data_IF_569770243137
#
_entry.id   IF_569770243137
#
_cell.length_a   1.000
_cell.length_b   1.000
_cell.length_c   1.000
_cell.angle_alpha   90.00
_cell.angle_beta   90.00
_cell.angle_gamma   90.00
#
_symmetry.space_group_name_H-M   'P 1'
#
loop_
_entity.id
_entity.type
_entity.pdbx_description
1 polymer ?
#
# COMPACT_ATOMS: atom_id res chain seq x y z
N UNK A 1 34.95 -27.48 65.63
CA UNK A 1 33.31 -27.35 65.49
C UNK A 1 33.13 -26.42 64.96
N UNK A 2 32.55 -26.60 63.69
CA UNK A 2 32.19 -25.45 62.65
C UNK A 2 30.59 -25.90 61.91
N UNK A 3 29.51 -25.65 61.95
CA UNK A 3 28.68 -25.92 61.01
C UNK A 3 28.82 -25.59 59.92
N UNK A 4 28.40 -26.51 59.32
CA UNK A 4 28.29 -25.69 57.31
C UNK A 4 26.59 -25.83 57.33
N UNK A 5 26.65 -25.07 56.85
CA UNK A 5 25.21 -24.55 56.48
C UNK A 5 24.64 -25.31 54.62
N UNK A 6 23.38 -26.13 55.25
CA UNK A 6 22.82 -26.62 54.16
C UNK A 6 21.83 -25.75 53.46
N UNK A 7 22.66 -25.96 51.73
CA UNK A 7 21.56 -24.89 50.30
C UNK A 7 20.48 -26.05 50.56
N UNK A 8 19.48 -25.19 50.22
CA UNK A 8 17.89 -26.25 50.21
C UNK A 8 17.61 -25.96 48.67
N UNK A 9 18.05 -26.76 48.15
CA UNK A 9 17.47 -26.89 46.72
C UNK A 9 15.72 -26.78 46.45
N UNK A 10 15.68 -25.90 45.53
CA UNK A 10 14.09 -25.41 45.13
C UNK A 10 13.60 -26.48 44.06
N UNK A 11 12.58 -26.72 43.62
CA UNK A 11 12.35 -27.65 42.59
C UNK A 11 11.46 -26.79 41.20
N UNK A 12 12.74 -26.82 40.28
CA UNK A 12 12.49 -26.02 39.06
C UNK A 12 10.39 -26.98 38.51
N UNK A 13 9.98 -25.87 39.08
CA UNK A 13 8.50 -25.89 38.64
C UNK A 13 8.99 -26.19 36.71
N UNK A 14 8.12 -26.90 36.45
CA UNK A 14 8.36 -27.01 34.68
C UNK A 14 6.85 -26.61 34.02
N UNK A 15 7.33 -25.60 33.71
CA UNK A 15 6.25 -24.50 32.75
C UNK A 15 5.98 -25.07 31.65
N UNK A 16 4.75 -25.84 31.68
CA UNK A 16 4.24 -26.37 30.39
C UNK A 16 3.37 -25.39 29.98
N UNK A 17 4.39 -24.87 28.83
CA UNK A 17 3.78 -24.00 27.94
C UNK A 17 3.12 -24.40 26.62
N UNK A 18 1.57 -24.23 26.59
CA UNK A 18 0.88 -24.59 25.70
C UNK A 18 0.82 -23.57 24.45
N UNK A 19 1.58 -24.21 23.92
CA UNK A 19 1.78 -23.39 22.38
C UNK A 19 0.29 -23.99 22.08
N UNK A 20 -0.79 -22.80 22.38
CA UNK A 20 -1.87 -22.48 21.06
C UNK A 20 -1.02 -22.00 19.92
N UNK A 21 -1.66 -22.86 18.72
CA UNK A 21 -1.03 -22.79 17.71
C UNK A 21 -2.04 -22.38 17.29
N UNK A 22 -2.09 -20.90 16.60
CA UNK A 22 -2.84 -20.12 16.01
C UNK A 22 -2.68 -20.53 14.61
N UNK A 23 -3.57 -20.06 13.87
CA UNK A 23 -3.30 -20.47 12.50
C UNK A 23 -2.67 -19.71 11.95
N UNK A 24 -1.96 -20.49 11.13
CA UNK A 24 -0.66 -19.08 10.74
C UNK A 24 -1.87 -18.84 9.24
N UNK A 25 -1.88 -17.05 9.30
CA UNK A 25 -2.60 -16.58 8.18
C UNK A 25 -3.36 -15.62 8.73
N UNK A 26 -3.27 -14.71 9.69
CA UNK A 26 -3.29 -13.79 9.78
C UNK A 26 -1.98 -13.25 10.20
N UNK A 27 -1.54 -12.34 8.66
CA UNK A 27 -0.41 -11.79 9.60
C UNK A 27 -0.67 -10.64 9.57
N UNK A 28 -0.31 -9.60 10.66
CA UNK A 28 -0.94 -8.52 11.54
C UNK A 28 -0.86 -6.89 10.07
N UNK A 29 -1.97 -6.70 9.75
CA UNK A 29 -1.89 -5.46 8.55
C UNK A 29 -1.67 -4.36 9.96
N UNK A 30 -0.50 -3.61 9.46
CA UNK A 30 -0.18 -2.50 9.98
C UNK A 30 -0.54 -1.33 9.73
N UNK A 31 -1.69 -0.89 10.19
CA UNK A 31 -2.37 1.15 9.82
C UNK A 31 -0.77 1.72 10.09
N UNK A 32 -1.37 2.66 8.70
CA UNK A 32 -0.17 3.45 8.28
C UNK A 32 -1.02 4.72 9.33
N UNK A 33 -0.30 5.29 10.30
CA UNK A 33 -0.60 6.39 11.38
C UNK A 33 -0.99 7.57 10.95
N UNK A 34 0.49 7.91 9.86
CA UNK A 34 0.71 9.62 8.97
C UNK A 34 1.46 9.33 8.18
N UNK A 35 1.51 10.55 7.41
CA UNK A 35 2.59 10.56 5.97
C UNK A 35 2.55 12.23 6.41
N UNK A 36 3.93 12.23 5.38
CA UNK A 36 4.52 13.40 4.88
C UNK A 36 5.06 13.19 3.10
N UNK A 37 4.52 14.54 2.72
CA UNK A 37 4.03 14.50 1.38
C UNK A 37 4.92 16.13 1.05
N UNK A 38 5.12 16.23 -0.16
CA UNK A 38 5.66 17.22 -0.64
C UNK A 38 4.42 17.68 -1.84
N UNK A 39 4.31 18.91 -2.00
CA UNK A 39 3.65 19.26 -2.64
C UNK A 39 4.29 20.57 -3.96
N UNK A 40 3.64 20.12 -5.00
CA UNK A 40 4.22 20.88 -6.22
C UNK A 40 2.94 21.54 -6.63
N UNK A 41 3.19 22.90 -7.34
CA UNK A 41 1.95 23.55 -8.48
C UNK A 41 2.91 23.49 -9.64
N UNK A 42 1.99 23.10 -10.90
CA UNK A 42 1.98 23.55 -12.08
C UNK A 42 1.02 24.80 -12.67
N UNK A 43 1.68 25.33 -13.85
CA UNK A 43 0.63 26.11 -14.44
C UNK A 43 -0.89 25.52 -14.84
N UNK A 44 -2.01 25.91 -14.55
CA UNK A 44 -2.81 25.24 -14.73
C UNK A 44 -3.34 24.90 -15.97
N UNK A 45 -4.18 23.87 -16.39
CA UNK A 45 -4.82 23.41 -17.86
C UNK A 45 -5.86 23.10 -17.96
N UNK A 46 -6.73 22.98 -18.96
CA UNK A 46 -7.95 22.93 -19.20
C UNK A 46 -8.12 21.52 -20.07
N UNK A 47 -8.94 20.30 -19.54
CA UNK A 47 -9.14 19.39 -20.49
C UNK A 47 -10.88 18.96 -19.78
N UNK A 48 -11.29 18.77 -21.00
CA UNK A 48 -13.02 18.24 -20.49
C UNK A 48 -13.57 19.41 -20.27
N UNK A 49 -13.12 20.68 -20.83
CA UNK A 49 -13.93 21.88 -20.00
C UNK A 49 -13.71 22.35 -18.40
N UNK A 50 -12.87 21.19 -17.96
CA UNK A 50 -12.96 21.80 -16.47
C UNK A 50 -11.35 22.11 -16.31
N UNK A 51 -10.94 23.07 -15.29
CA UNK A 51 -9.20 23.29 -14.68
C UNK A 51 -9.16 22.26 -13.74
N UNK A 52 -7.90 21.68 -14.30
CA UNK A 52 -6.55 21.54 -13.31
C UNK A 52 -5.91 21.90 -12.93
N UNK A 53 -5.76 22.45 -11.95
CA UNK A 53 -4.96 22.91 -11.44
C UNK A 53 -3.11 22.33 -11.08
N UNK A 54 -2.88 21.20 -11.46
CA UNK A 54 -1.46 20.37 -11.82
C UNK A 54 -1.06 20.66 -11.00
N UNK A 55 -1.43 20.02 -9.15
CA UNK A 55 -1.05 20.11 -8.38
C UNK A 55 -0.67 18.56 -8.01
N UNK A 56 0.59 18.48 -7.71
CA UNK A 56 1.19 16.99 -7.30
C UNK A 56 1.16 17.15 -5.79
N UNK A 57 0.44 15.66 -5.24
CA UNK A 57 1.12 15.53 -3.79
C UNK A 57 1.56 14.26 -3.64
N UNK A 58 2.66 14.72 -3.62
CA UNK A 58 3.69 13.34 -3.62
C UNK A 58 3.95 12.89 -2.33
N UNK A 59 3.43 11.33 -2.26
CA UNK A 59 3.88 10.77 -0.68
C UNK A 59 5.69 10.63 -0.61
N UNK A 60 5.94 11.27 0.48
CA UNK A 60 7.80 10.80 0.76
C UNK A 60 7.83 10.10 1.84
N UNK A 61 7.63 10.31 3.07
CA UNK A 61 7.31 9.48 4.26
C UNK A 61 6.47 8.67 4.52
N UNK A 62 6.06 7.29 5.35
CA UNK A 62 4.70 7.05 6.14
C UNK A 62 5.38 6.69 7.56
N UNK A 63 4.44 7.10 8.62
CA UNK A 63 4.43 5.85 10.34
C UNK A 63 3.82 5.16 10.52
N UNK A 64 4.21 4.21 10.47
CA UNK A 64 3.06 3.02 11.61
C UNK A 64 3.43 2.68 13.34
N UNK A 65 2.87 2.10 13.67
CA UNK A 65 3.35 1.58 15.20
C UNK A 65 4.56 1.09 15.32
N UNK A 66 5.27 0.46 13.98
CA UNK A 66 6.60 0.02 14.45
C UNK A 66 7.76 1.08 13.87
N UNK A 67 7.63 2.23 12.89
CA UNK A 67 8.27 2.64 12.80
C UNK A 67 8.34 3.83 11.91
N UNK A 68 9.21 4.47 10.93
CA UNK A 68 9.06 5.46 9.96
C UNK A 68 9.71 4.93 8.53
N UNK A 69 8.88 4.81 7.40
CA UNK A 69 9.59 4.20 6.24
C UNK A 69 9.50 5.48 5.44
N UNK A 70 10.54 5.38 4.35
CA UNK A 70 10.99 6.40 3.48
C UNK A 70 11.30 6.05 1.85
N UNK A 71 10.53 6.57 1.30
CA UNK A 71 10.40 6.70 -0.66
C UNK A 71 11.95 5.70 -0.73
N UNK A 72 11.85 4.80 -1.35
CA UNK A 72 13.25 4.33 -2.22
C UNK A 72 13.05 4.09 -3.62
N UNK A 73 11.70 4.01 -4.10
CA UNK A 73 11.41 3.96 -5.90
C UNK A 73 9.97 3.81 -6.11
N UNK A 74 10.24 3.23 -7.65
CA UNK A 74 8.36 3.85 -8.08
C UNK A 74 8.78 2.04 -8.99
N UNK A 75 7.14 2.02 -9.48
CA UNK A 75 6.88 1.05 -10.83
C UNK A 75 7.32 1.75 -11.76
N UNK A 76 7.97 1.38 -12.81
CA UNK A 76 8.21 1.56 -14.04
C UNK A 76 7.67 1.44 -14.81
N UNK A 77 6.27 0.44 -14.84
CA UNK A 77 5.25 -0.02 -15.47
C UNK A 77 4.05 -0.25 -14.09
N UNK A 78 3.03 -0.60 -15.08
CA UNK A 78 1.44 -0.99 -14.31
C UNK A 78 0.65 -1.47 -15.60
N UNK A 79 0.73 -2.59 -15.66
CA UNK A 79 -0.38 -3.42 -16.40
C UNK A 79 -1.59 -3.87 -15.34
N UNK A 80 -2.88 -3.27 -16.19
CA UNK A 80 -4.33 -3.38 -15.81
C UNK A 80 -4.74 -4.95 -17.09
N UNK A 81 -5.25 -5.59 -15.39
CA UNK A 81 -5.53 -7.11 -16.25
C UNK A 81 -7.07 -7.75 -15.81
N UNK A 82 -7.39 -8.19 -17.19
CA UNK A 82 -8.88 -8.31 -17.50
C UNK A 82 -9.81 -6.77 -17.93
N UNK A 83 -10.50 -6.86 -19.11
CA UNK A 83 -11.19 -6.17 -19.56
C UNK A 83 -11.58 -7.11 -20.82
N UNK A 84 -12.88 -7.77 -20.47
CA UNK A 84 -13.48 -9.10 -21.23
C UNK A 84 -14.89 -8.93 -20.50
N UNK A 85 -15.68 -8.20 -21.73
CA UNK A 85 -16.80 -8.06 -21.93
C UNK A 85 -18.19 -7.00 -21.65
N UNK A 86 -17.04 -5.49 -21.49
CA UNK A 86 -18.10 -4.34 -21.80
C UNK A 86 -17.23 -3.34 -22.43
N UNK A 87 -17.35 -1.93 -22.37
CA UNK A 87 -16.57 -1.25 -22.08
C UNK A 87 -15.91 -0.91 -20.92
N UNK A 88 -14.25 -1.09 -21.16
CA UNK A 88 -14.28 -1.28 -19.72
C UNK A 88 -13.97 0.77 -19.80
N UNK A 89 -14.53 0.83 -18.09
CA UNK A 89 -14.79 2.16 -18.26
C UNK A 89 -14.01 2.50 -17.15
N UNK A 90 -12.67 3.17 -17.30
CA UNK A 90 -11.80 3.71 -16.33
C UNK A 90 -12.97 4.61 -15.37
N UNK A 91 -12.94 4.81 -14.15
CA UNK A 91 -13.16 5.48 -13.13
C UNK A 91 -11.94 6.36 -12.68
N UNK A 92 -11.82 7.56 -12.59
CA UNK A 92 -10.64 8.59 -11.97
C UNK A 92 -11.57 9.29 -11.27
N UNK A 93 -10.75 9.38 -10.06
CA UNK A 93 -11.47 10.81 -8.98
C UNK A 93 -10.17 11.38 -9.24
N UNK A 94 -10.78 13.00 -8.49
CA UNK A 94 -9.79 14.44 -8.61
C UNK A 94 -10.71 14.76 -7.40
N UNK A 95 -9.22 14.92 -6.65
CA UNK A 95 -9.73 15.97 -5.55
C UNK A 95 -10.58 17.34 -5.94
N UNK A 96 -11.12 17.94 -5.30
CA UNK A 96 -12.28 19.28 -5.77
C UNK A 96 -11.74 20.16 -5.22
N UNK A 97 -11.49 21.19 -5.60
CA UNK A 97 -11.21 22.41 -4.19
C UNK A 97 -12.47 23.38 -4.07
N UNK A 98 -13.37 22.06 -4.45
CA UNK A 98 -14.99 22.46 -3.75
C UNK A 98 -16.02 21.59 -4.68
N UNK A 99 -17.39 21.52 -4.47
CA UNK A 99 -18.47 20.28 -5.39
C UNK A 99 -18.68 20.70 -6.75
N UNK A 100 -18.05 22.14 -6.95
CA UNK A 100 -18.24 22.28 -8.85
C UNK A 100 -16.92 23.05 -9.01
N UNK A 101 -15.56 22.99 -8.45
CA UNK A 101 -14.38 23.71 -8.33
C UNK A 101 -13.77 22.85 -9.62
N UNK A 102 -12.03 23.65 -9.62
CA UNK A 102 -11.13 23.01 -10.37
C UNK A 102 -10.86 21.82 -9.57
N UNK A 103 -10.30 21.08 -10.36
CA UNK A 103 -9.49 19.90 -9.85
C UNK A 103 -8.22 20.17 -9.54
N UNK A 104 -7.84 19.45 -8.32
CA UNK A 104 -6.59 19.66 -7.79
C UNK A 104 -5.28 19.19 -8.07
N UNK A 105 -5.33 17.67 -8.84
CA UNK A 105 -4.23 17.14 -9.45
C UNK A 105 -4.06 17.67 -10.92
N UNK A 106 -3.34 17.29 -12.00
CA UNK A 106 -3.13 17.47 -13.02
C UNK A 106 -4.02 16.09 -13.64
N UNK A 107 -4.31 16.73 -15.31
CA UNK A 107 -4.93 15.77 -15.81
C UNK A 107 -4.00 14.31 -16.04
N UNK A 108 -4.39 13.28 -16.66
CA UNK A 108 -4.23 12.10 -17.02
C UNK A 108 -4.73 11.82 -18.57
N UNK A 109 -4.05 11.36 -19.37
CA UNK A 109 -4.54 10.57 -20.51
C UNK A 109 -4.59 9.29 -20.91
N UNK A 110 -4.40 9.02 -19.49
CA UNK A 110 -3.67 7.39 -19.56
C UNK A 110 -4.82 6.64 -18.20
N UNK A 111 -5.16 5.40 -17.53
CA UNK A 111 -5.57 5.22 -16.62
C UNK A 111 -4.28 4.92 -15.52
N UNK A 112 -2.99 4.08 -16.66
CA UNK A 112 -1.97 4.01 -16.42
C UNK A 112 -0.99 5.16 -15.56
N UNK A 113 -1.29 6.28 -16.20
CA UNK A 113 -0.54 7.72 -15.37
C UNK A 113 -1.04 7.63 -14.10
N UNK A 114 -2.59 7.64 -13.89
CA UNK A 114 -2.99 8.10 -12.63
C UNK A 114 -2.46 7.05 -11.16
N UNK A 115 -2.29 5.50 -11.85
CA UNK A 115 -1.52 4.92 -11.11
C UNK A 115 -0.31 4.63 -10.81
N UNK A 116 0.64 5.53 -11.70
CA UNK A 116 1.99 5.92 -11.26
C UNK A 116 2.62 7.11 -10.90
N UNK A 117 1.99 7.96 -10.77
CA UNK A 117 2.04 9.75 -10.60
C UNK A 117 2.82 9.70 -9.09
N UNK A 118 2.36 8.81 -8.28
CA UNK A 118 2.66 9.43 -7.00
C UNK A 118 2.03 10.56 -6.02
N UNK A 119 0.75 10.85 -6.61
CA UNK A 119 -0.37 11.56 -6.45
C UNK A 119 -1.76 11.40 -5.68
N UNK A 120 -1.49 12.09 -4.21
CA UNK A 120 -2.53 11.88 -3.36
C UNK A 120 -4.10 12.43 -3.97
N UNK A 121 -3.85 13.59 -4.32
CA UNK A 121 -4.93 14.45 -5.20
C UNK A 121 -5.63 13.37 -6.46
N UNK A 122 -5.55 12.46 -6.91
CA UNK A 122 -6.05 12.01 -7.96
C UNK A 122 -6.02 10.34 -7.28
N UNK A 123 -6.95 9.29 -7.85
CA UNK A 123 -6.56 7.89 -8.05
C UNK A 123 -7.58 7.12 -8.71
N UNK A 124 -8.29 5.85 -8.57
CA UNK A 124 -9.24 5.14 -9.51
C UNK A 124 -10.21 4.57 -8.42
N UNK A 125 -11.28 4.57 -8.93
CA UNK A 125 -12.67 4.58 -8.57
C UNK A 125 -13.31 2.88 -8.29
N UNK A 126 -13.70 2.43 -7.73
CA UNK A 126 -13.81 1.14 -7.78
C UNK A 126 -13.27 0.41 -8.58
N UNK A 127 -11.96 0.23 -8.37
CA UNK A 127 -10.76 -0.78 -9.49
C UNK A 127 -11.41 -2.19 -9.64
N UNK A 128 -12.09 -2.95 -8.39
CA UNK A 128 -11.93 -3.81 -8.61
C UNK A 128 -13.40 -4.62 -8.89
N UNK A 129 -14.45 -3.51 -8.57
CA UNK A 129 -15.95 -3.92 -8.86
C UNK A 129 -16.19 -4.40 -10.44
N UNK A 130 -16.99 -5.46 -10.42
CA UNK A 130 -16.92 -5.54 -11.50
C UNK A 130 -18.27 -6.69 -12.05
N UNK A 131 -18.92 -6.38 -11.01
CA UNK A 131 -20.53 -7.11 -10.87
C UNK A 131 -21.50 -5.47 -11.72
N UNK A 132 -21.84 -5.84 -12.73
CA UNK A 132 -23.23 -4.64 -13.20
C UNK A 132 -22.23 -3.94 -14.53
N UNK A 133 -23.32 -3.23 -15.34
CA UNK A 133 -23.28 -2.48 -16.61
C UNK A 133 -21.98 -1.55 -16.42
N UNK A 134 -21.67 -0.44 -15.80
CA UNK A 134 -21.14 0.33 -15.38
C UNK A 134 -19.52 0.19 -14.78
N UNK A 135 -19.05 -0.35 -14.88
CA UNK A 135 -17.95 -0.92 -13.72
C UNK A 135 -17.01 -1.41 -14.57
N UNK A 136 -15.27 -0.98 -14.60
CA UNK A 136 -14.31 -1.40 -15.02
C UNK A 136 -14.35 -3.50 -14.73
N UNK A 137 -14.31 -4.20 -16.00
CA UNK A 137 -13.88 -5.74 -15.18
C UNK A 137 -12.47 -5.91 -14.86
N UNK A 138 -11.81 -5.02 -13.93
CA UNK A 138 -10.23 -5.23 -13.74
C UNK A 138 -10.38 -5.72 -12.50
N UNK A 139 -9.52 -7.10 -12.70
CA UNK A 139 -9.32 -7.74 -11.45
C UNK A 139 -7.94 -7.96 -10.89
N UNK A 140 -7.12 -7.69 -11.81
CA UNK A 140 -5.91 -7.52 -10.93
C UNK A 140 -4.76 -5.90 -11.49
N UNK A 141 -4.04 -5.48 -10.91
CA UNK A 141 -3.42 -4.08 -11.34
C UNK A 141 -1.73 -4.88 -11.30
N UNK A 142 -0.86 -5.22 -12.13
CA UNK A 142 0.60 -5.20 -11.50
C UNK A 142 1.52 -4.20 -11.76
N UNK A 143 2.11 -4.07 -10.85
CA UNK A 143 3.39 -2.56 -10.67
C UNK A 143 4.56 -3.16 -10.88
N UNK A 144 5.16 -3.15 -12.00
CA UNK A 144 6.61 -3.82 -12.58
C UNK A 144 7.49 -2.78 -12.50
N UNK A 145 8.50 -3.09 -11.70
CA UNK A 145 9.95 -2.59 -11.79
C UNK A 145 10.46 -3.47 -12.77
N UNK A 146 11.34 -3.39 -14.66
CA UNK A 146 11.91 -4.05 -15.21
C UNK A 146 12.96 -4.49 -15.22
N UNK A 147 13.72 -4.34 -14.18
CA UNK A 147 15.16 -4.24 -13.89
C UNK A 147 14.92 -5.60 -12.23
N UNK A 148 14.10 -5.70 -11.72
CA UNK A 148 13.70 -5.90 -10.75
C UNK A 148 15.01 -5.46 -9.35
N UNK A 149 14.62 -5.61 -7.94
CA UNK A 149 15.45 -5.03 -7.78
C UNK A 149 15.50 -6.98 -5.90
N UNK A 150 16.69 -6.58 -5.67
CA UNK A 150 17.18 -7.45 -3.85
C UNK A 150 16.04 -6.86 -2.96
N UNK A 151 15.45 -7.62 -2.32
CA UNK A 151 14.45 -7.37 -1.69
C UNK A 151 15.26 -7.10 -0.07
N UNK A 152 15.41 -5.59 0.91
CA UNK A 152 16.07 -5.74 2.31
C UNK A 152 15.37 -6.23 2.76
N UNK A 153 15.76 -6.75 3.95
CA UNK A 153 14.37 -6.87 5.39
C UNK A 153 13.60 -5.66 5.63
N UNK A 154 14.29 -4.40 5.60
CA UNK A 154 12.79 -2.94 5.78
C UNK A 154 12.54 -2.37 4.71
N UNK A 155 12.40 -3.72 3.68
CA UNK A 155 11.63 -3.20 2.34
C UNK A 155 10.31 -3.24 2.57
N UNK A 156 9.25 -1.95 2.21
CA UNK A 156 7.65 -2.20 2.59
C UNK A 156 6.81 -2.10 1.25
N UNK A 157 5.69 -2.38 1.04
CA UNK A 157 4.69 -1.32 0.22
C UNK A 157 3.53 -0.94 0.84
N UNK A 158 3.20 0.24 1.05
CA UNK A 158 2.18 0.69 1.24
C UNK A 158 1.19 1.06 0.18
N UNK A 159 -0.28 0.21 0.70
CA UNK A 159 -1.25 0.28 -0.32
C UNK A 159 -2.21 1.65 0.79
N UNK A 160 -3.16 2.31 -0.52
CA UNK A 160 -3.75 3.58 0.32
C UNK A 160 -5.06 3.29 -0.23
N UNK A 161 -6.20 3.18 0.08
CA UNK A 161 -7.50 3.38 -0.15
C UNK A 161 -8.36 4.86 0.28
N UNK A 162 -8.76 4.90 -0.56
CA UNK A 162 -9.81 6.04 -0.68
C UNK A 162 -11.17 6.55 -0.26
N UNK A 163 -11.23 6.26 1.01
CA UNK A 163 -12.18 5.85 1.51
C UNK A 163 -13.10 6.40 2.73
N UNK A 164 -14.17 6.45 2.95
CA UNK A 164 -14.35 7.05 4.49
C UNK A 164 -13.96 7.08 5.42
N UNK A 165 -14.06 8.10 6.38
CA UNK A 165 -13.14 7.48 7.54
C UNK A 165 -13.94 6.76 8.37
N UNK A 166 -13.45 5.65 9.18
CA UNK A 166 -12.36 4.92 9.32
C UNK A 166 -12.54 4.04 8.46
N UNK A 167 -13.51 3.66 7.26
CA UNK A 167 -13.79 2.43 6.60
C UNK A 167 -13.46 2.22 5.05
N UNK A 168 -12.26 1.08 5.53
CA UNK A 168 -11.96 1.07 4.16
C UNK A 168 -11.87 0.24 3.44
N UNK A 169 -11.09 -0.46 2.07
CA UNK A 169 -11.89 -1.67 1.37
C UNK A 169 -10.51 -2.82 1.81
N UNK A 170 -11.50 -3.92 1.27
CA UNK A 170 -10.51 -5.21 1.93
C UNK A 170 -9.94 -4.98 0.18
N UNK A 171 -8.69 -5.98 -0.13
CA UNK A 171 -7.91 -6.16 -1.62
C UNK A 171 -6.93 -7.56 -0.89
N UNK A 172 -6.33 -7.98 -2.09
CA UNK A 172 -4.81 -9.09 -1.85
C UNK A 172 -3.92 -8.22 -2.83
N UNK A 173 -2.97 -9.06 -2.36
CA UNK A 173 -1.46 -8.51 -2.59
C UNK A 173 -0.77 -9.57 -2.82
N UNK A 174 0.11 -9.50 -3.55
CA UNK A 174 1.29 -10.26 -3.48
C UNK A 174 2.41 -9.93 -5.01
N UNK A 175 3.77 -9.96 -4.42
CA UNK A 175 4.93 -10.14 -4.80
C UNK A 175 5.08 -10.20 -6.41
N UNK A 176 5.63 -9.65 -6.99
CA UNK A 176 5.83 -10.47 -7.95
C UNK A 176 7.48 -10.95 -8.47
N UNK A 177 7.74 -12.41 -8.50
CA UNK A 177 9.52 -12.91 -8.07
C UNK A 177 9.77 -13.15 -9.18
N UNK A 178 8.91 -13.35 -10.54
CA UNK A 178 9.41 -13.14 -11.63
C UNK A 178 8.65 -12.48 -13.08
N UNK A 179 9.21 -12.05 -14.02
CA UNK A 179 8.64 -11.68 -14.83
C UNK A 179 9.38 -12.20 -16.69
N UNK A 180 8.24 -12.33 -17.60
CA UNK A 180 9.15 -12.61 -19.12
C UNK A 180 9.40 -11.11 -19.38
N UNK A 181 10.28 -11.75 -20.95
CA UNK A 181 10.77 -10.28 -21.64
C UNK A 181 10.05 -8.89 -22.04
N UNK A 182 8.52 -9.09 -21.84
CA UNK A 182 7.41 -7.93 -21.79
C UNK A 182 7.10 -7.71 -20.38
N UNK A 183 8.01 -7.87 -19.07
CA UNK A 183 7.55 -7.67 -17.86
C UNK A 183 6.07 -8.07 -17.25
N UNK A 184 5.54 -9.25 -17.91
CA UNK A 184 4.33 -9.60 -17.58
C UNK A 184 5.08 -10.54 -16.28
N UNK A 185 4.00 -10.49 -15.57
CA UNK A 185 4.70 -11.81 -14.17
C UNK A 185 4.29 -13.11 -15.15
N UNK A 186 5.96 -14.12 -14.38
CA UNK A 186 5.63 -15.17 -14.50
C UNK A 186 5.77 -16.32 -13.23
N UNK A 187 5.54 -15.11 -12.29
CA UNK A 187 5.67 -15.92 -10.50
C UNK A 187 5.13 -15.02 -9.15
N UNK A 188 4.91 -15.67 -8.41
CA UNK A 188 4.09 -14.77 -7.28
C UNK A 188 4.87 -15.49 -6.16
N UNK A 189 4.78 -14.36 -5.06
CA UNK A 189 5.18 -15.08 -3.56
C UNK A 189 3.77 -15.16 -2.64
N UNK A 190 3.81 -15.77 -1.43
CA UNK A 190 2.23 -16.04 -1.31
C UNK A 190 1.18 -14.76 -1.03
N UNK A 191 0.22 -15.48 -1.40
CA UNK A 191 -0.90 -14.50 -1.45
C UNK A 191 -1.11 -13.71 0.14
N UNK A 192 -1.25 -12.16 -0.12
CA UNK A 192 -1.44 -11.68 0.99
C UNK A 192 -2.55 -11.03 1.23
N UNK A 193 -3.73 -10.91 2.17
CA UNK A 193 -5.19 -10.61 2.37
C UNK A 193 -5.13 -9.24 3.36
N UNK A 194 -5.84 -8.56 2.94
CA UNK A 194 -6.58 -7.58 3.93
C UNK A 194 -8.12 -8.00 4.26
N UNK A 195 -8.55 -7.52 5.60
CA UNK A 195 -9.72 -7.43 5.90
C UNK A 195 -10.26 -6.17 5.56
N UNK A 196 -11.44 -5.71 5.95
CA UNK A 196 -12.03 -3.94 5.75
C UNK A 196 -11.19 -3.81 7.01
N UNK A 197 -10.24 -2.64 6.94
CA UNK A 197 -9.23 -2.12 7.79
C UNK A 197 -10.08 -0.87 8.26
N UNK A 198 -9.85 -0.57 9.75
CA UNK A 198 -10.28 0.64 10.20
C UNK A 198 -8.49 1.71 10.36
N UNK A 199 -8.36 1.91 9.18
CA UNK A 199 -6.95 3.20 9.23
C UNK A 199 -8.41 4.59 9.08
N UNK A 200 -7.78 5.02 10.21
CA UNK A 200 -7.71 6.84 9.89
C UNK A 200 -7.56 7.18 8.80
N UNK A 201 -8.09 8.18 8.26
CA UNK A 201 -7.71 8.87 6.94
C UNK A 201 -6.32 9.42 7.29
N UNK A 202 -5.28 9.37 6.58
CA UNK A 202 -3.43 10.12 7.23
C UNK A 202 -3.65 11.13 5.98
N UNK A 203 -4.47 11.52 4.89
CA UNK A 203 -4.38 12.87 4.47
C UNK A 203 -5.84 13.41 4.16
N UNK A 204 -6.10 14.46 3.96
CA UNK A 204 -6.89 15.37 4.03
C UNK A 204 -7.96 14.31 3.47
N UNK A 205 -9.28 14.80 4.09
CA UNK A 205 -10.80 14.80 3.91
C UNK A 205 -11.22 15.55 2.84
N UNK A 206 -11.70 15.19 1.72
CA UNK A 206 -11.89 16.14 0.62
C UNK A 206 -12.86 15.94 -0.43
N UNK A 207 -13.85 16.70 -0.85
CA UNK A 207 -14.58 16.48 -1.74
C UNK A 207 -13.90 16.29 -3.13
N UNK A 208 -14.45 15.08 -4.18
CA UNK A 208 -14.34 14.59 -4.98
C UNK A 208 -14.92 14.13 -6.30
N UNK A 209 -14.51 14.46 -7.56
CA UNK A 209 -15.04 13.75 -8.81
C UNK A 209 -14.95 13.36 -9.38
N UNK A 210 -15.34 12.28 -9.37
CA UNK A 210 -15.34 11.22 -10.50
C UNK A 210 -15.46 10.83 -11.62
N UNK A 211 -14.63 11.32 -12.61
CA UNK A 211 -14.61 11.11 -14.17
C UNK A 211 -14.95 9.76 -14.47
N UNK A 212 -15.93 9.36 -15.46
CA UNK A 212 -15.84 8.14 -16.10
C UNK A 212 -16.01 7.92 -17.70
N UNK A 213 -14.91 6.81 -18.30
CA UNK A 213 -14.37 6.97 -19.49
C UNK A 213 -14.66 5.94 -19.74
N UNK A 214 -15.23 5.65 -21.54
CA UNK A 214 -16.13 4.51 -22.29
C UNK A 214 -14.97 4.34 -22.87
N UNK A 215 -13.51 4.00 -23.10
CA UNK A 215 -12.78 4.26 -23.78
C UNK A 215 -11.27 3.10 -23.30
N UNK A 216 -12.12 2.22 -22.27
CA UNK A 216 -11.09 1.85 -21.40
C UNK A 216 -9.91 3.09 -20.71
N UNK A 217 -8.84 2.27 -20.89
CA UNK A 217 -7.86 2.83 -20.64
C UNK A 217 -7.28 4.32 -20.86
N UNK A 218 -7.94 4.87 -22.14
CA UNK A 218 -7.87 6.23 -22.59
C UNK A 218 -8.82 6.88 -21.29
N UNK A 219 -8.19 8.66 -20.88
CA UNK A 219 -8.74 9.29 -19.93
C UNK A 219 -9.07 10.48 -20.23
N UNK A 220 -9.50 10.82 -21.87
CA UNK A 220 -9.51 12.07 -22.10
C UNK A 220 -10.55 12.36 -22.93
N UNK A 221 -11.71 11.22 -22.65
CA UNK A 221 -12.91 11.82 -23.25
C UNK A 221 -14.01 11.30 -22.23
N UNK A 222 -14.40 12.18 -21.05
CA UNK A 222 -15.44 11.39 -20.15
C UNK A 222 -16.86 11.60 -20.29
N UNK A 223 -17.65 10.79 -19.80
CA UNK A 223 -18.95 10.58 -20.65
C UNK A 223 -20.02 11.37 -19.41
N UNK A 224 -19.61 10.85 -18.53
CA UNK A 224 -20.23 11.29 -17.06
C UNK A 224 -19.33 11.78 -15.69
N UNK A 225 -19.82 12.48 -15.15
CA UNK A 225 -19.51 13.17 -13.87
C UNK A 225 -19.87 12.85 -12.83
N UNK A 226 -20.05 12.35 -11.33
CA UNK A 226 -20.43 12.47 -9.89
C UNK A 226 -19.04 12.97 -9.22
N UNK A 227 -19.97 13.73 -8.05
CA UNK A 227 -19.59 14.32 -7.41
C UNK A 227 -19.77 13.78 -5.88
N UNK A 228 -18.74 13.07 -5.28
CA UNK A 228 -18.81 12.59 -3.93
C UNK A 228 -18.87 13.02 -2.78
N UNK A 229 -19.25 12.54 -1.88
CA UNK A 229 -19.26 13.17 -0.29
C UNK A 229 -17.52 13.21 0.08
N UNK A 230 -17.57 13.91 1.16
CA UNK A 230 -15.72 13.88 1.68
C UNK A 230 -15.44 12.74 2.47
N UNK A 231 -13.89 12.05 1.31
CA UNK A 231 -13.47 10.96 1.83
C UNK A 231 -12.05 11.49 1.70
N UNK A 232 -11.12 10.27 1.84
CA UNK A 232 -9.94 10.30 1.94
C UNK A 232 -8.49 9.21 2.48
N UNK A 233 -7.53 9.53 2.13
CA UNK A 233 -7.19 8.30 2.47
C UNK A 233 -6.37 7.36 3.15
N UNK A 234 -7.17 6.09 3.44
CA UNK A 234 -6.28 5.53 4.39
C UNK A 234 -5.58 4.62 4.15
N UNK A 235 -4.73 3.56 4.81
CA UNK A 235 -3.58 2.55 4.62
C UNK A 235 -2.96 1.75 5.65
N UNK A 236 -2.26 0.92 4.75
CA UNK A 236 -1.97 -0.50 5.69
C UNK A 236 -0.69 -0.53 4.80
N UNK A 237 0.25 -1.05 5.13
CA UNK A 237 2.06 -1.29 4.98
C UNK A 237 2.04 -3.35 4.76
N UNK A 238 2.52 -3.45 3.86
CA UNK A 238 3.06 -4.98 3.89
C UNK A 238 4.72 -4.88 3.88
N UNK A 239 4.95 -5.81 3.86
CA UNK A 239 5.98 -5.89 4.70
C UNK A 239 7.38 -7.66 3.67
N UNK A 240 8.03 -8.19 3.95
CA UNK A 240 8.54 -9.28 3.47
C UNK A 240 7.62 -10.34 4.30
N UNK A 241 7.37 -10.35 5.27
CA UNK A 241 7.04 -11.56 6.08
C UNK A 241 5.35 -11.51 5.86
N UNK A 242 4.64 -10.48 5.68
CA UNK A 242 3.63 -10.70 4.44
C UNK A 242 3.62 -11.85 3.46
N UNK A 243 4.61 -12.00 2.71
CA UNK A 243 4.49 -12.55 1.56
C UNK A 243 5.29 -14.04 1.88
N UNK A 244 6.11 -14.48 3.10
CA UNK A 244 6.75 -15.20 3.02
C UNK A 244 8.00 -15.61 1.90
N UNK A 245 8.49 -14.57 2.46
CA UNK A 245 9.67 -13.58 1.26
C UNK A 245 10.94 -13.54 2.40
N UNK A 246 12.06 -14.15 1.85
CA UNK A 246 13.78 -14.03 2.60
C UNK A 246 14.17 -12.35 1.75
N UNK A 247 14.71 -11.69 2.74
CA UNK A 247 15.56 -10.61 1.91
C UNK A 247 16.37 -11.67 1.20
N UNK A 248 17.19 -10.30 0.36
CA UNK A 248 17.82 -11.08 -1.04
C UNK A 248 17.17 -11.73 -2.20
N UNK A 249 16.13 -11.82 -2.14
CA UNK A 249 15.26 -12.53 -3.03
C UNK A 249 15.21 -11.24 -3.91
N UNK A 250 14.87 -11.80 -5.20
CA UNK A 250 14.53 -10.61 -6.25
C UNK A 250 13.33 -10.47 -6.18
N UNK A 251 12.29 -8.92 -6.04
CA UNK A 251 11.43 -8.93 -6.54
C UNK A 251 11.07 -7.45 -7.80
N UNK A 252 10.23 -7.95 -8.50
CA UNK A 252 10.15 -7.10 -9.88
C UNK A 252 8.50 -6.41 -9.40
N UNK A 253 8.65 -6.28 -8.52
CA UNK A 253 7.07 -5.37 -7.92
C UNK A 253 6.21 -6.02 -7.17
N UNK A 254 4.49 -5.43 -7.29
CA UNK A 254 3.58 -6.73 -6.65
C UNK A 254 2.73 -6.53 -7.95
N UNK A 255 1.65 -7.17 -7.32
CA UNK A 255 0.22 -7.36 -7.81
C UNK A 255 -0.81 -7.25 -6.82
N UNK A 256 -1.71 -6.13 -7.43
CA UNK A 256 -3.12 -6.61 -6.62
C UNK A 256 -3.96 -6.72 -7.39
N UNK A 257 -5.06 -7.36 -6.30
CA UNK A 257 -6.24 -7.98 -6.56
C UNK A 257 -7.25 -7.97 -5.95
N UNK A 258 -9.02 -7.64 -6.48
CA UNK A 258 -9.64 -8.04 -6.03
C UNK A 258 -9.96 -8.83 -4.35
N UNK A 259 -10.60 -8.61 -3.44
CA UNK A 259 -10.69 -9.12 -1.88
C UNK A 259 -11.10 -11.02 -2.60
N UNK A 260 -11.78 -11.06 -3.23
CA UNK A 260 -12.57 -12.29 -3.55
C UNK A 260 -11.59 -13.23 -4.68
N UNK A 261 -10.43 -13.16 -5.20
CA UNK A 261 -9.32 -13.52 -5.87
C UNK A 261 -8.79 -14.88 -4.78
N UNK A 262 -8.78 -15.79 -5.60
CA UNK A 262 -7.72 -16.86 -4.90
C UNK A 262 -7.07 -17.37 -5.79
N UNK A 263 -6.14 -17.99 -4.75
CA UNK A 263 -4.67 -18.29 -5.53
C UNK A 263 -5.11 -20.42 -5.21
N UNK A 264 -5.98 -20.84 -4.44
CA UNK A 264 -6.64 -22.00 -4.46
C UNK A 264 -5.42 -22.77 -3.68
N UNK A 265 -4.37 -22.48 -2.89
CA UNK A 265 -3.51 -22.92 -2.23
C UNK A 265 -1.97 -23.56 -3.47
N UNK A 266 -2.26 -22.32 -4.73
CA UNK A 266 -1.15 -22.36 -5.12
C UNK A 266 -1.22 -20.99 -6.50
N UNK A 267 0.22 -20.46 -6.35
CA UNK A 267 0.42 -19.14 -6.56
C UNK A 267 0.21 -19.06 -7.92
N UNK A 268 0.64 -19.98 -8.33
CA UNK A 268 0.21 -20.32 -10.47
C UNK A 268 -0.83 -19.40 -10.77
N UNK A 269 -2.01 -20.14 -10.07
CA UNK A 269 -3.43 -20.11 -10.34
C UNK A 269 -3.68 -18.04 -10.25
N UNK A 270 -2.55 -17.64 -10.04
CA UNK A 270 -2.63 -15.83 -10.03
C UNK A 270 -2.32 -15.50 -11.50
N UNK A 271 -1.39 -16.36 -12.09
CA UNK A 271 -1.11 -15.88 -13.75
C UNK A 271 -2.01 -15.65 -14.04
N UNK A 272 -3.28 -16.79 -13.77
CA UNK A 272 -4.53 -17.21 -14.54
C UNK A 272 -5.61 -16.14 -14.63
N UNK A 273 -5.36 -15.00 -14.64
CA UNK A 273 -6.66 -13.40 -14.77
C UNK A 273 -7.55 -13.82 -15.11
N UNK A 274 -8.03 -14.59 -15.89
CA UNK A 274 -9.03 -15.13 -17.07
C UNK A 274 -10.02 -16.15 -16.49
N UNK A 275 -9.63 -16.70 -15.16
CA UNK A 275 -9.97 -17.84 -14.56
C UNK A 275 -11.04 -17.02 -13.89
N UNK A 276 -12.41 -17.46 -13.71
CA UNK A 276 -13.25 -16.92 -13.43
C UNK A 276 -13.17 -17.86 -11.03
N UNK A 277 -12.40 -19.39 -11.98
CA UNK A 277 -12.14 -19.78 -10.73
C UNK A 277 -11.39 -19.08 -9.64
N UNK A 278 -10.76 -18.07 -10.13
CA UNK A 278 -9.64 -17.62 -8.95
C UNK A 278 -9.99 -16.25 -9.27
N UNK A 279 -10.49 -15.86 -9.85
CA UNK A 279 -10.92 -14.06 -10.46
C UNK A 279 -12.26 -14.14 -10.71
N UNK A 280 -12.96 -14.00 -9.97
CA UNK A 280 -14.50 -13.87 -9.94
C UNK A 280 -15.05 -12.74 -10.40
N UNK A 281 -16.11 -12.88 -11.57
CA UNK A 281 -16.91 -11.79 -12.02
C UNK A 281 -18.10 -11.39 -11.31
N UNK A 282 -18.28 -11.43 -10.07
CA UNK A 282 -19.49 -11.28 -9.30
C UNK A 282 -19.05 -10.37 -8.04
N UNK A 283 -18.09 -9.28 -8.09
CA UNK A 283 -17.31 -8.49 -6.88
C UNK A 283 -18.79 -7.19 -7.41
N UNK A 284 -19.67 -6.70 -6.52
CA UNK A 284 -20.20 -5.95 -6.55
C UNK A 284 -20.04 -4.44 -5.72
N UNK A 285 -20.09 -3.21 -6.05
CA UNK A 285 -19.21 -2.21 -5.37
C UNK A 285 -20.28 -2.08 -4.04
N UNK A 286 -21.57 -2.56 -4.16
CA UNK A 286 -22.15 -2.53 -2.80
C UNK A 286 -22.07 -3.43 -1.98
N UNK A 287 -21.23 -4.41 -1.46
CA UNK A 287 -20.63 -5.85 -0.57
C UNK A 287 -19.62 -4.68 0.01
N UNK A 288 -20.73 -3.96 0.84
CA UNK A 288 -20.28 -3.55 2.49
C UNK A 288 -18.45 -3.80 2.65
N UNK A 289 -17.65 -2.84 1.99
CA UNK A 289 -16.27 -2.73 1.84
C UNK A 289 -15.24 -4.30 1.48
N UNK A 290 -15.57 -4.48 0.97
CA UNK A 290 -15.60 -5.40 -0.13
C UNK A 290 -14.80 -5.58 -1.71
N UNK A 291 -15.99 -4.76 -2.19
CA UNK A 291 -16.30 -4.69 -4.10
C UNK A 291 -15.93 -3.58 -4.67
N UNK A 292 -15.24 -2.73 -3.96
CA UNK A 292 -14.91 -1.62 -4.83
C UNK A 292 -13.96 -0.32 -4.62
N UNK A 293 -12.63 -1.14 -4.32
CA UNK A 293 -11.67 -0.77 -3.53
C UNK A 293 -11.02 0.85 -4.14
N UNK A 294 -11.27 1.71 -3.85
CA UNK A 294 -10.86 2.90 -4.24
C UNK A 294 -9.35 3.33 -4.00
N UNK A 295 -8.80 3.49 -5.26
CA UNK A 295 -7.31 3.61 -5.22
C UNK A 295 -6.84 4.80 -5.20
N UNK A 296 -5.76 5.42 -4.43
CA UNK A 296 -5.22 6.37 -4.38
C UNK A 296 -4.06 6.42 -5.20
N UNK A 297 -3.64 7.71 -5.92
CA UNK A 297 -2.80 7.67 -6.68
C UNK A 297 -0.61 7.19 -6.64
N UNK A 298 -1.13 7.05 -5.59
CA UNK A 298 -0.04 6.78 -4.45
C UNK A 298 0.97 5.48 -4.66
N UNK A 299 -0.01 4.30 -5.01
CA UNK A 299 0.32 2.94 -4.53
C UNK A 299 1.60 2.33 -5.24
N UNK A 300 1.59 2.57 -6.26
CA UNK A 300 3.17 2.56 -7.57
C UNK A 300 4.46 2.64 -6.60
N UNK A 301 4.87 2.67 -5.45
CA UNK A 301 5.52 3.31 -4.41
C UNK A 301 5.87 1.84 -3.93
N UNK A 302 7.67 2.51 -3.39
CA UNK A 302 8.58 1.26 -3.01
C UNK A 302 8.98 2.08 -1.92
N UNK A 303 8.72 1.61 -0.64
CA UNK A 303 9.73 2.14 0.64
C UNK A 303 10.58 1.06 1.40
N UNK A 304 11.52 1.70 2.14
CA UNK A 304 11.85 1.16 3.11
C UNK A 304 12.24 1.82 4.63
N UNK A 305 12.34 0.94 5.82
CA UNK A 305 12.49 1.34 6.72
C UNK A 305 13.47 2.95 7.12
N UNK A 306 12.91 3.43 7.30
CA UNK A 306 14.41 4.44 8.32
C UNK A 306 14.61 4.09 9.26
N UNK A 307 15.96 3.78 9.75
CA UNK A 307 16.64 3.47 10.84
C UNK A 307 16.64 4.58 11.45
N UNK A 308 16.02 4.47 13.21
CA UNK A 308 15.97 5.17 14.07
C UNK A 308 17.16 5.54 14.37
N UNK A 309 17.67 7.20 14.56
CA UNK A 309 19.32 7.52 14.85
C UNK A 309 19.15 6.42 16.14
N UNK A 310 20.61 5.54 16.08
CA UNK A 310 20.51 4.84 16.35
C UNK A 310 20.90 4.79 18.21
N UNK A 311 20.23 4.43 19.02
CA UNK A 311 20.08 4.16 20.46
C UNK A 311 21.92 3.98 20.96
N UNK A 312 22.56 3.45 20.21
CA UNK A 312 24.05 3.27 19.97
C UNK A 312 24.72 4.87 20.02
N UNK A 313 24.15 5.86 18.97
CA UNK A 313 24.48 7.40 19.14
C UNK A 313 24.25 8.24 20.46
N UNK A 314 23.12 7.82 20.95
CA UNK A 314 22.91 8.47 21.82
C UNK A 314 23.42 7.41 22.72
N UNK A 315 23.91 6.53 23.47
CA UNK A 315 24.71 5.25 23.96
C UNK A 315 26.38 5.96 24.29
N UNK A 316 26.68 6.22 23.04
CA UNK A 316 28.06 6.68 22.63
C UNK A 316 28.06 8.04 22.77
N UNK A 317 27.26 9.12 23.06
CA UNK A 317 27.30 10.58 23.54
C UNK A 317 27.01 10.33 24.79
N UNK A 318 25.98 9.14 25.35
CA UNK A 318 26.08 9.48 27.13
C UNK A 318 27.85 8.68 27.76
N UNK A 319 28.30 7.81 26.73
CA UNK A 319 29.89 7.00 27.52
C UNK A 319 30.45 8.45 27.72
N UNK A 320 30.70 8.90 26.23
CA UNK A 320 31.65 10.40 26.07
C UNK A 320 31.18 11.26 27.34
N UNK A 321 29.80 11.45 27.52
CA UNK A 321 29.98 12.52 29.02
C UNK A 321 30.34 11.85 30.01
N UNK A 322 30.14 10.38 30.21
CA UNK A 322 30.46 9.58 31.44
C UNK A 322 31.79 10.01 31.85
N UNK A 323 32.41 10.15 30.78
CA UNK A 323 34.13 9.94 30.16
C UNK A 323 34.50 11.35 30.99
N UNK A 324 34.20 12.32 30.52
CA UNK A 324 34.16 13.62 30.84
C UNK A 324 34.02 14.02 32.26
N UNK A 325 33.04 13.23 32.51
CA UNK A 325 32.41 13.94 34.14
C UNK A 325 33.75 13.43 35.01
N UNK A 326 34.25 12.08 34.47
CA UNK A 326 34.78 11.03 35.28
C UNK A 326 36.14 11.58 35.31
N UNK A 327 37.14 12.58 34.07
CA UNK A 327 37.87 13.02 34.63
C UNK A 327 38.04 14.44 35.03
N UNK A 328 37.15 14.51 35.53
CA UNK A 328 37.06 15.76 36.47
C UNK A 328 37.21 15.86 38.23
N UNK A 329 37.61 14.63 38.68
CA UNK A 329 37.99 14.49 39.65
C UNK A 329 39.22 15.22 40.43
N UNK A 330 38.69 16.12 41.57
CA UNK A 330 39.96 17.12 41.78
C UNK A 330 40.87 16.18 42.42
N UNK A 331 42.41 15.97 41.90
CA UNK A 331 43.03 15.54 42.88
C UNK A 331 43.44 16.24 44.28
N UNK A 332 43.09 15.19 45.26
CA UNK A 332 42.82 15.95 46.77
C UNK A 332 44.61 15.86 47.14
N UNK A 333 44.75 17.49 47.02
CA UNK A 333 46.30 17.02 47.94
C UNK A 333 46.46 16.78 49.37
#
# INVERSE_FOLDING_TARGET
MKCLPTIQAWPFGLLLAWVLAVPAGLSGQTAITAVTTITTDSADTVHEGYTFQNTTVALQTFTTSTGTYALTGMADQVFIRRSSGGTNNAHVWYQTASAAGNRIADHADTFQEVLLDNNFARGVHNLFGNAGSSYANIERVDFISNGGFSATADFAIPVFDFGINPQHESFKIALVTSVDAFGNPTGYSALASTVPFTANNVYNHSTFSIHRYADGDNTTDDYAIFNGPNQGPGGVVFTLDDFDVDPGTTIYGYSLFGYDVTDGGNTNNLLNWNSATYFPTNTSDGEGAAGGFDFSGVNGVFFSAVPEPSTYALAGLVAVASCMVLRRRPRCA
#
